data_IF_518503125959
#
_entry.id   IF_518503125959
#
_cell.length_a   1.000
_cell.length_b   1.000
_cell.length_c   1.000
_cell.angle_alpha   90.00
_cell.angle_beta   90.00
_cell.angle_gamma   90.00
#
_symmetry.space_group_name_H-M   'P 1'
#
loop_
_entity.id
_entity.type
_entity.pdbx_description
1 polymer ?
#
# COMPACT_ATOMS: atom_id res chain seq x y z
N UNK A 1 -15.51 13.10 -52.24
CA UNK A 1 -15.13 11.86 -51.24
C UNK A 1 -13.55 11.97 -51.20
N UNK A 2 -13.26 11.59 -49.50
CA UNK A 2 -13.84 11.65 -48.83
C UNK A 2 -12.90 11.89 -47.05
N UNK A 3 -14.03 12.54 -45.63
CA UNK A 3 -13.15 12.92 -44.90
C UNK A 3 -12.42 12.33 -44.48
N UNK A 4 -10.90 12.82 -43.91
CA UNK A 4 -10.14 12.83 -43.04
C UNK A 4 -10.64 12.81 -41.17
N UNK A 5 -11.12 11.56 -40.72
CA UNK A 5 -10.93 12.10 -39.08
C UNK A 5 -10.18 12.02 -38.19
N UNK A 6 -9.41 13.28 -37.82
CA UNK A 6 -8.81 13.53 -36.34
C UNK A 6 -9.95 13.11 -35.31
N UNK A 7 -9.70 12.08 -34.74
CA UNK A 7 -10.48 12.35 -33.30
C UNK A 7 -9.44 12.01 -31.85
N UNK A 8 -9.34 12.70 -31.15
CA UNK A 8 -8.65 12.95 -29.97
C UNK A 8 -8.53 14.13 -29.51
N UNK A 9 -9.62 15.27 -29.23
CA UNK A 9 -9.56 16.31 -28.55
C UNK A 9 -10.30 16.34 -27.45
N UNK A 10 -11.36 15.46 -27.11
CA UNK A 10 -12.65 15.90 -27.08
C UNK A 10 -12.86 15.57 -25.16
N UNK A 11 -11.68 15.47 -24.85
CA UNK A 11 -11.66 14.56 -23.32
C UNK A 11 -10.82 16.01 -22.30
N UNK A 12 -10.77 16.72 -22.51
CA UNK A 12 -9.93 17.93 -21.48
C UNK A 12 -10.86 19.43 -21.23
N UNK A 13 -12.20 19.62 -21.61
CA UNK A 13 -13.21 20.68 -21.65
C UNK A 13 -14.20 20.07 -20.09
N UNK A 14 -14.38 19.16 -19.86
CA UNK A 14 -15.18 18.91 -18.80
C UNK A 14 -14.89 19.12 -17.02
N UNK A 15 -13.85 19.34 -16.78
CA UNK A 15 -13.55 19.69 -15.26
C UNK A 15 -13.20 21.00 -15.07
N UNK A 16 -13.67 22.14 -16.22
CA UNK A 16 -12.75 23.36 -15.42
C UNK A 16 -14.94 24.03 -15.49
N UNK A 17 -15.69 23.41 -15.62
CA UNK A 17 -17.23 23.87 -15.21
C UNK A 17 -17.81 23.74 -14.11
N UNK A 18 -16.98 22.64 -12.97
CA UNK A 18 -17.31 22.44 -11.91
C UNK A 18 -16.58 23.22 -10.84
N UNK A 19 -15.53 23.95 -11.03
CA UNK A 19 -15.16 25.11 -10.17
C UNK A 19 -14.98 25.94 -9.81
N UNK A 20 -16.22 26.76 -11.25
CA UNK A 20 -16.25 28.12 -11.34
C UNK A 20 -18.53 28.52 -10.58
N UNK A 21 -18.58 27.52 -9.24
CA UNK A 21 -20.09 27.89 -9.41
C UNK A 21 -19.87 27.90 -7.62
N UNK A 22 -18.96 27.85 -7.03
CA UNK A 22 -18.62 28.02 -5.33
C UNK A 22 -17.98 29.40 -4.99
N UNK A 23 -18.20 30.79 -5.85
CA UNK A 23 -18.06 32.05 -5.25
C UNK A 23 -18.73 33.25 -5.55
N UNK A 24 -20.20 32.91 -5.04
CA UNK A 24 -20.74 33.84 -4.64
C UNK A 24 -21.10 34.31 -3.61
N UNK A 25 -20.96 35.39 -2.70
CA UNK A 25 -21.65 35.64 -1.35
C UNK A 25 -22.82 35.87 -1.43
N UNK A 26 -23.45 34.96 -0.41
CA UNK A 26 -24.54 35.67 0.06
C UNK A 26 -25.15 36.43 0.89
N UNK A 27 -25.03 37.47 0.72
CA UNK A 27 -25.24 38.39 1.39
C UNK A 27 -26.69 38.56 2.01
N UNK A 28 -27.05 38.31 3.41
CA UNK A 28 -28.45 38.41 4.39
C UNK A 28 -28.69 39.54 4.29
N UNK A 29 -29.55 40.47 3.41
CA UNK A 29 -30.54 41.26 3.49
C UNK A 29 -31.59 40.41 3.97
N UNK A 30 -32.16 41.21 5.43
CA UNK A 30 -33.38 41.05 6.41
C UNK A 30 -34.49 42.37 6.04
N UNK A 31 -35.28 41.61 4.43
CA UNK A 31 -36.15 42.32 4.43
C UNK A 31 -37.69 41.66 5.27
N UNK A 32 -37.71 42.49 6.69
CA UNK A 32 -39.20 42.47 7.14
C UNK A 32 -40.23 42.34 7.04
N UNK A 33 -40.74 41.63 5.70
CA UNK A 33 -42.02 42.01 5.40
C UNK A 33 -42.97 40.67 6.55
N UNK A 34 -43.38 41.20 7.47
CA UNK A 34 -44.82 39.90 8.22
C UNK A 34 -45.65 40.10 6.98
N UNK A 35 -46.00 39.09 6.64
CA UNK A 35 -47.16 38.70 5.71
C UNK A 35 -47.47 37.88 6.40
N UNK A 36 -49.10 37.82 6.89
CA UNK A 36 -49.55 36.89 7.75
C UNK A 36 -49.69 36.18 7.47
N UNK A 37 -48.99 34.85 7.10
CA UNK A 37 -49.43 33.69 6.25
C UNK A 37 -50.79 33.10 7.45
N UNK A 38 -52.20 33.28 6.74
CA UNK A 38 -52.76 32.36 6.97
C UNK A 38 -52.51 30.78 7.26
N UNK A 39 -52.18 30.40 8.15
CA UNK A 39 -51.94 28.82 8.99
C UNK A 39 -53.29 28.46 9.02
N UNK A 40 -53.52 28.34 7.82
CA UNK A 40 -54.69 27.08 8.23
C UNK A 40 -53.43 25.47 7.96
N UNK A 41 -52.92 25.71 9.30
CA UNK A 41 -51.64 24.22 9.17
C UNK A 41 -52.56 23.41 9.80
N UNK A 42 -51.85 22.36 9.51
CA UNK A 42 -52.96 21.05 10.16
C UNK A 42 -52.16 21.00 11.75
N UNK A 43 -50.94 21.99 12.08
CA UNK A 43 -50.29 22.26 13.36
C UNK A 43 -50.75 23.33 14.35
N UNK A 44 -52.09 23.97 13.78
CA UNK A 44 -51.88 25.14 15.08
C UNK A 44 -53.17 24.74 15.85
N UNK A 45 -53.58 23.69 15.23
CA UNK A 45 -55.21 23.24 16.72
C UNK A 45 -54.64 22.26 17.27
N UNK A 46 -53.64 21.79 17.18
CA UNK A 46 -53.05 20.03 17.80
C UNK A 46 -52.28 20.14 19.39
N UNK A 47 -52.92 19.79 20.40
CA UNK A 47 -52.06 19.94 21.65
C UNK A 47 -50.36 19.77 21.72
N UNK A 48 -50.08 20.12 22.33
CA UNK A 48 -48.40 19.80 22.79
C UNK A 48 -48.16 18.96 23.14
N UNK A 49 -48.65 17.76 23.38
CA UNK A 49 -48.65 16.66 23.61
C UNK A 49 -48.74 15.80 22.38
N UNK A 50 -49.48 15.94 21.62
CA UNK A 50 -49.82 15.39 20.37
C UNK A 50 -48.70 16.36 19.37
N UNK A 51 -48.30 17.27 19.38
CA UNK A 51 -47.22 17.55 18.67
C UNK A 51 -45.70 16.44 18.65
N UNK A 52 -45.90 15.93 19.99
CA UNK A 52 -45.05 15.27 20.69
C UNK A 52 -45.22 13.72 19.98
N UNK A 53 -46.37 13.61 20.23
CA UNK A 53 -46.68 12.02 19.76
C UNK A 53 -45.92 12.18 18.36
N UNK A 54 -46.33 13.33 17.18
CA UNK A 54 -46.05 12.83 16.15
C UNK A 54 -44.78 12.99 15.43
N UNK A 55 -43.93 14.28 16.29
CA UNK A 55 -42.47 14.10 16.06
C UNK A 55 -41.72 12.67 16.29
N UNK A 56 -42.36 11.95 17.28
CA UNK A 56 -41.97 10.24 17.81
C UNK A 56 -42.09 9.65 16.94
N UNK A 57 -43.54 9.45 16.39
CA UNK A 57 -43.96 8.70 15.13
C UNK A 57 -43.12 9.07 14.00
N UNK A 58 -42.96 10.01 13.59
CA UNK A 58 -42.05 10.58 12.04
C UNK A 58 -40.56 9.88 12.73
N UNK A 59 -39.63 10.28 14.03
CA UNK A 59 -38.33 9.73 14.00
C UNK A 59 -38.19 8.15 13.97
N UNK A 60 -39.28 7.69 14.75
CA UNK A 60 -39.88 5.71 13.94
C UNK A 60 -39.92 5.71 13.07
N UNK A 61 -40.64 6.34 12.21
CA UNK A 61 -40.71 6.25 10.78
C UNK A 61 -39.19 6.39 9.73
N UNK A 62 -38.62 7.43 10.50
CA UNK A 62 -37.52 7.95 10.16
C UNK A 62 -35.99 6.68 10.01
N UNK A 63 -36.37 6.03 11.18
CA UNK A 63 -35.07 5.31 11.82
C UNK A 63 -35.81 4.00 10.74
N UNK A 64 -36.82 3.44 10.65
CA UNK A 64 -37.54 2.05 9.65
C UNK A 64 -36.61 2.43 8.33
N UNK A 65 -37.08 3.69 7.57
CA UNK A 65 -37.07 4.01 6.23
C UNK A 65 -35.30 4.22 6.21
N UNK A 66 -34.76 4.39 6.92
CA UNK A 66 -33.19 4.30 7.38
C UNK A 66 -32.42 2.94 7.58
N UNK A 67 -32.79 1.82 8.03
CA UNK A 67 -33.38 0.54 7.74
C UNK A 67 -32.93 -0.08 6.74
N UNK A 68 -34.39 0.38 6.27
CA UNK A 68 -34.72 0.04 4.97
C UNK A 68 -34.00 0.36 3.75
N UNK A 69 -33.15 1.49 3.84
CA UNK A 69 -32.36 2.12 2.54
C UNK A 69 -30.97 1.04 2.87
N UNK A 70 -30.05 1.10 4.50
CA UNK A 70 -29.08 0.29 4.72
C UNK A 70 -29.29 -1.26 3.91
N UNK A 71 -30.79 -1.77 4.02
CA UNK A 71 -30.81 -3.17 3.69
C UNK A 71 -30.99 -3.10 2.20
N UNK A 72 -31.14 -2.29 1.35
CA UNK A 72 -31.29 -2.01 0.08
C UNK A 72 -29.59 -1.52 -1.07
N UNK A 73 -29.07 -0.98 0.14
CA UNK A 73 -27.59 -0.64 -0.49
C UNK A 73 -26.91 -1.91 0.18
N UNK A 74 -27.10 -2.94 1.21
CA UNK A 74 -26.26 -4.24 1.39
C UNK A 74 -27.02 -5.37 -0.42
N UNK A 75 -28.17 -5.06 -0.42
CA UNK A 75 -28.59 -6.24 -1.37
C UNK A 75 -27.83 -5.59 -2.01
N UNK A 76 -27.64 -4.02 -3.53
CA UNK A 76 -27.32 -3.64 -4.28
C UNK A 76 -25.74 -4.14 -4.66
N UNK A 77 -25.47 -4.15 -3.39
CA UNK A 77 -23.90 -4.46 -3.02
C UNK A 77 -23.41 -5.82 -3.49
N UNK A 78 -24.34 -6.81 -2.73
CA UNK A 78 -24.44 -8.24 -2.89
C UNK A 78 -24.71 -8.90 -4.40
N UNK A 79 -25.60 -8.16 -5.31
CA UNK A 79 -25.71 -8.08 -7.26
C UNK A 79 -24.69 -7.58 -7.48
N UNK A 80 -24.14 -6.77 -7.08
CA UNK A 80 -22.58 -5.97 -7.72
C UNK A 80 -21.59 -6.98 -7.68
N UNK A 81 -21.36 -7.49 -6.56
CA UNK A 81 -20.16 -8.73 -6.45
C UNK A 81 -20.66 -10.15 -6.96
N UNK A 82 -22.08 -10.25 -7.40
CA UNK A 82 -22.39 -11.46 -8.14
C UNK A 82 -22.70 -10.94 -9.40
N UNK A 83 -22.91 -9.99 -10.43
CA UNK A 83 -23.01 -9.53 -11.27
C UNK A 83 -21.24 -9.68 -11.88
N UNK A 84 -20.13 -9.02 -11.12
CA UNK A 84 -19.01 -9.68 -11.55
C UNK A 84 -18.19 -10.98 -11.51
N UNK A 85 -18.70 -11.60 -10.63
CA UNK A 85 -18.42 -12.93 -10.19
C UNK A 85 -19.14 -13.79 -11.78
N UNK A 86 -20.24 -13.36 -12.51
CA UNK A 86 -20.82 -13.90 -13.70
C UNK A 86 -19.69 -13.12 -14.83
N UNK A 87 -19.44 -11.92 -14.78
CA UNK A 87 -18.52 -11.78 -15.87
C UNK A 87 -17.19 -12.06 -16.13
N UNK A 88 -16.62 -12.42 -14.99
CA UNK A 88 -15.60 -12.81 -14.64
C UNK A 88 -15.77 -14.30 -15.41
N UNK A 89 -16.70 -15.10 -15.57
CA UNK A 89 -16.69 -16.63 -15.42
C UNK A 89 -17.04 -16.63 -16.89
N UNK A 90 -17.62 -15.27 -16.90
CA UNK A 90 -18.40 -15.59 -18.91
C UNK A 90 -16.79 -15.24 -19.97
N UNK A 91 -16.13 -14.24 -19.14
CA UNK A 91 -14.98 -13.79 -19.88
C UNK A 91 -14.19 -15.17 -20.04
N UNK A 92 -13.83 -15.85 -18.79
CA UNK A 92 -13.01 -16.84 -18.91
C UNK A 92 -13.99 -18.10 -20.07
N UNK A 93 -15.23 -18.45 -20.26
CA UNK A 93 -15.65 -19.44 -20.83
C UNK A 93 -15.64 -18.77 -22.33
N UNK A 94 -15.46 -17.70 -22.92
CA UNK A 94 -15.62 -16.85 -24.06
C UNK A 94 -13.71 -17.15 -24.40
N UNK A 95 -13.01 -16.73 -23.41
CA UNK A 95 -11.38 -17.10 -23.57
C UNK A 95 -11.61 -18.77 -23.98
N UNK A 96 -11.69 -19.88 -23.14
CA UNK A 96 -11.87 -21.13 -24.07
C UNK A 96 -12.46 -21.37 -24.93
N UNK A 97 -13.34 -21.10 -25.20
CA UNK A 97 -14.41 -20.91 -26.54
C UNK A 97 -13.83 -20.68 -27.95
N UNK A 98 -13.14 -19.48 -27.82
CA UNK A 98 -12.12 -19.09 -28.54
C UNK A 98 -11.01 -19.90 -29.15
N UNK A 99 -9.90 -20.16 -27.78
CA UNK A 99 -9.31 -21.24 -28.04
C UNK A 99 -9.90 -22.75 -28.82
N UNK A 100 -10.76 -23.60 -28.41
CA UNK A 100 -11.62 -24.23 -29.21
C UNK A 100 -11.95 -24.25 -30.52
N UNK A 101 -12.27 -22.91 -31.03
CA UNK A 101 -12.95 -22.66 -32.48
C UNK A 101 -10.99 -22.40 -33.09
N UNK A 102 -10.31 -22.37 -32.67
CA UNK A 102 -8.91 -21.78 -33.27
C UNK A 102 -8.01 -23.28 -34.02
N UNK A 103 -8.62 -24.56 -33.15
CA UNK A 103 -7.57 -25.75 -33.40
C UNK A 103 -8.73 -26.89 -34.47
N UNK A 104 -8.33 -25.98 -35.55
CA UNK A 104 -8.27 -26.82 -36.90
C UNK A 104 -7.93 -28.30 -36.49
N UNK A 105 -9.29 -29.28 -36.53
CA UNK A 105 -8.79 -30.57 -36.24
C UNK A 105 -7.54 -31.00 -36.06
N UNK A 106 -6.51 -31.50 -35.44
CA UNK A 106 -5.15 -31.68 -35.50
C UNK A 106 -4.64 -32.53 -36.40
N UNK A 107 -4.38 -32.03 -37.61
CA UNK A 107 -3.93 -32.77 -38.99
C UNK A 107 -2.69 -33.56 -38.51
N UNK A 108 -3.34 -34.86 -39.53
CA UNK A 108 -2.55 -35.75 -39.07
C UNK A 108 -1.34 -35.60 -39.28
N UNK A 109 -0.25 -36.35 -38.57
CA UNK A 109 1.39 -35.96 -38.83
C UNK A 109 1.98 -36.39 -40.29
N UNK A 110 2.21 -35.66 -41.22
CA UNK A 110 2.75 -35.96 -42.47
C UNK A 110 4.44 -35.99 -42.54
N UNK A 111 4.58 -37.37 -42.46
CA UNK A 111 5.69 -37.71 -42.44
C UNK A 111 6.76 -37.89 -44.01
N UNK A 112 5.65 -37.42 -44.96
CA UNK A 112 6.18 -37.59 -46.25
C UNK A 112 6.80 -35.91 -46.63
N UNK A 113 6.10 -34.75 -46.55
CA UNK A 113 6.32 -33.79 -46.75
C UNK A 113 7.04 -33.05 -45.95
N UNK A 114 7.17 -33.10 -44.06
CA UNK A 114 7.61 -32.96 -43.23
C UNK A 114 7.66 -33.25 -41.70
N UNK A 115 8.83 -34.32 -42.01
CA UNK A 115 9.24 -35.67 -41.39
C UNK A 115 9.55 -34.88 -39.99
N UNK A 116 10.37 -33.88 -40.00
CA UNK A 116 10.40 -33.55 -38.71
C UNK A 116 9.43 -33.11 -37.99
N UNK A 117 8.58 -32.11 -38.30
CA UNK A 117 7.58 -31.48 -37.86
C UNK A 117 6.42 -32.73 -37.26
N UNK A 118 6.57 -33.33 -38.26
CA UNK A 118 5.65 -35.10 -37.74
C UNK A 118 5.81 -35.28 -36.59
N UNK A 119 7.33 -35.47 -36.26
CA UNK A 119 8.27 -36.54 -35.25
C UNK A 119 8.20 -35.61 -34.35
N UNK A 120 8.46 -34.44 -34.14
CA UNK A 120 7.85 -33.57 -32.99
C UNK A 120 6.90 -33.37 -32.74
N UNK A 121 5.81 -33.61 -33.42
CA UNK A 121 3.98 -33.55 -33.00
C UNK A 121 4.04 -34.92 -32.17
N UNK A 122 4.26 -35.89 -32.84
CA UNK A 122 4.21 -36.93 -32.39
C UNK A 122 5.08 -37.42 -31.14
N UNK A 123 6.06 -36.65 -30.67
CA UNK A 123 7.14 -36.81 -29.18
C UNK A 123 6.41 -36.15 -28.30
N UNK A 124 6.09 -34.58 -28.83
CA UNK A 124 5.18 -33.77 -27.82
C UNK A 124 3.55 -34.29 -27.97
N UNK A 125 2.69 -35.54 -28.27
CA UNK A 125 1.65 -35.77 -27.96
C UNK A 125 1.73 -37.21 -27.15
N UNK A 126 3.21 -38.02 -27.02
CA UNK A 126 3.05 -39.07 -26.65
C UNK A 126 2.74 -38.83 -24.84
N UNK A 127 1.79 -39.82 -24.78
CA UNK A 127 1.62 -39.65 -23.33
C UNK A 127 2.85 -39.71 -22.12
N UNK A 128 3.63 -40.92 -22.28
CA UNK A 128 4.91 -40.87 -21.86
C UNK A 128 5.95 -39.85 -21.38
N UNK A 129 5.86 -38.92 -22.52
CA UNK A 129 6.78 -37.69 -22.41
C UNK A 129 6.32 -37.08 -21.82
N UNK A 130 4.84 -36.49 -21.72
CA UNK A 130 4.14 -35.87 -21.21
C UNK A 130 4.23 -36.04 -19.67
N UNK A 131 4.34 -36.62 -19.52
CA UNK A 131 3.98 -37.39 -18.00
C UNK A 131 5.92 -37.70 -17.51
N UNK A 132 6.10 -38.12 -17.89
CA UNK A 132 8.16 -37.06 -17.85
C UNK A 132 7.88 -36.17 -17.60
N UNK A 133 7.73 -34.96 -18.66
CA UNK A 133 7.69 -33.70 -18.67
C UNK A 133 7.39 -33.04 -17.36
N UNK A 134 5.97 -33.58 -16.94
CA UNK A 134 5.37 -33.00 -15.40
C UNK A 134 6.08 -33.77 -14.04
N UNK A 135 6.88 -35.15 -14.59
CA UNK A 135 7.67 -35.40 -13.43
C UNK A 135 8.55 -34.36 -13.47
N UNK A 136 9.25 -34.17 -14.41
CA UNK A 136 10.54 -33.50 -13.95
C UNK A 136 10.37 -31.98 -13.76
N UNK A 137 9.37 -31.18 -14.27
CA UNK A 137 8.82 -30.08 -13.70
C UNK A 137 7.94 -30.04 -11.91
N UNK A 138 7.69 -30.81 -11.71
CA UNK A 138 7.08 -31.64 -10.11
C UNK A 138 8.83 -30.98 -9.44
N UNK A 139 9.75 -32.24 -9.74
CA UNK A 139 10.99 -32.62 -9.27
C UNK A 139 11.85 -31.06 -9.56
N UNK A 140 11.52 -30.04 -10.05
CA UNK A 140 11.92 -28.60 -10.18
C UNK A 140 11.68 -27.88 -9.46
N UNK A 141 10.43 -28.05 -8.53
CA UNK A 141 9.75 -27.13 -7.75
C UNK A 141 10.07 -27.82 -6.49
N UNK A 142 10.06 -28.60 -6.70
CA UNK A 142 10.34 -29.40 -4.87
C UNK A 142 12.22 -29.31 -5.03
N UNK A 143 12.48 -29.31 -5.30
CA UNK A 143 14.05 -28.92 -5.36
C UNK A 143 14.10 -27.26 -4.98
N UNK A 144 13.80 -27.01 -5.84
CA UNK A 144 13.27 -25.08 -5.53
C UNK A 144 12.66 -24.67 -3.74
N UNK A 145 11.62 -25.39 -3.31
CA UNK A 145 11.03 -25.54 -2.11
C UNK A 145 12.18 -26.00 -1.17
N UNK A 146 12.98 -27.18 -1.51
CA UNK A 146 13.90 -27.73 -0.71
C UNK A 146 15.16 -26.64 -0.34
N UNK A 147 15.29 -26.29 -1.54
CA UNK A 147 16.51 -25.31 -1.05
C UNK A 147 16.49 -23.65 -0.37
N UNK A 148 15.21 -23.10 -0.94
CA UNK A 148 14.35 -22.55 -0.17
C UNK A 148 13.88 -22.54 1.05
N UNK A 149 13.10 -23.72 1.61
CA UNK A 149 13.22 -23.73 3.18
C UNK A 149 14.14 -24.00 3.87
N UNK A 150 15.68 -23.99 3.11
CA UNK A 150 16.80 -24.20 4.05
C UNK A 150 17.07 -22.71 4.47
N UNK A 151 17.08 -22.09 3.88
CA UNK A 151 17.47 -20.50 3.46
C UNK A 151 16.75 -19.63 3.99
N UNK A 152 14.76 -20.30 3.95
CA UNK A 152 13.64 -19.56 4.78
C UNK A 152 13.12 -20.82 5.32
N UNK A 153 13.17 -20.84 6.33
CA UNK A 153 12.45 -21.67 7.17
C UNK A 153 11.08 -21.73 7.02
N UNK A 154 11.13 -19.77 7.20
CA UNK A 154 9.48 -19.40 7.22
C UNK A 154 8.82 -18.81 6.11
N UNK A 155 9.19 -19.08 4.84
CA UNK A 155 8.60 -18.80 3.12
C UNK A 155 7.32 -18.78 3.27
N UNK A 156 7.05 -20.23 3.62
CA UNK A 156 5.33 -20.92 3.37
C UNK A 156 4.68 -19.33 3.95
N UNK A 157 5.18 -19.45 5.37
CA UNK A 157 3.90 -18.12 5.93
C UNK A 157 4.07 -17.01 5.27
N UNK A 158 5.64 -16.62 4.73
CA UNK A 158 5.86 -15.23 3.99
C UNK A 158 5.27 -15.09 3.12
N UNK A 159 4.65 -16.17 2.01
CA UNK A 159 4.16 -16.10 0.81
C UNK A 159 2.47 -16.38 1.14
N UNK A 160 2.25 -16.74 2.11
CA UNK A 160 0.77 -16.59 2.34
C UNK A 160 -0.15 -15.64 3.15
N UNK A 161 1.17 -14.68 3.55
CA UNK A 161 0.18 -13.52 4.12
C UNK A 161 0.12 -12.29 2.97
N UNK A 162 -0.89 -11.91 3.58
CA UNK A 162 -1.73 -10.92 2.63
C UNK A 162 -0.42 -9.67 2.58
N UNK A 163 0.12 -9.36 3.57
CA UNK A 163 0.95 -7.95 4.09
C UNK A 163 2.24 -8.40 2.77
N UNK A 164 2.52 -9.60 2.84
CA UNK A 164 3.93 -9.64 1.72
C UNK A 164 3.29 -9.30 0.21
N UNK A 165 2.21 -9.62 -0.13
CA UNK A 165 1.47 -9.23 -1.40
C UNK A 165 1.42 -7.85 -1.97
N UNK A 166 0.89 -6.88 -0.36
CA UNK A 166 0.44 -5.77 -0.41
C UNK A 166 1.80 -5.09 -0.36
N UNK A 167 3.09 -5.67 0.39
CA UNK A 167 4.09 -4.72 0.31
C UNK A 167 4.89 -5.41 -1.05
N UNK A 168 4.82 -6.15 -2.09
CA UNK A 168 5.57 -6.13 -3.48
C UNK A 168 4.51 -5.59 -3.88
N UNK A 169 3.31 -5.45 -3.78
CA UNK A 169 2.25 -4.73 -4.96
C UNK A 169 3.01 -2.79 -4.75
N UNK A 170 3.73 -2.39 -3.70
CA UNK A 170 3.74 -0.97 -3.37
C UNK A 170 4.91 -0.73 -4.61
N UNK A 171 5.89 -1.43 -5.32
CA UNK A 171 7.07 -1.25 -5.93
C UNK A 171 6.75 -2.38 -7.22
N UNK A 172 7.55 -1.38 -8.29
CA UNK A 172 7.17 -1.71 -9.62
C UNK A 172 8.73 -2.86 -10.06
N UNK A 173 9.20 -2.56 -9.02
CA UNK A 173 10.58 -3.72 -8.97
C UNK A 173 10.28 -4.94 -8.22
N UNK A 174 9.80 -4.38 -7.52
CA UNK A 174 9.00 -5.94 -6.60
C UNK A 174 8.30 -6.95 -7.21
N UNK A 175 6.94 -6.09 -7.70
CA UNK A 175 6.38 -7.02 -8.99
C UNK A 175 6.98 -7.49 -9.90
N UNK A 176 7.86 -7.11 -10.41
CA UNK A 176 8.98 -7.12 -11.60
C UNK A 176 9.50 -8.50 -11.50
N UNK A 177 10.10 -8.26 -10.02
CA UNK A 177 10.83 -9.87 -9.24
C UNK A 177 10.01 -11.04 -8.90
N UNK A 178 8.61 -10.61 -8.28
CA UNK A 178 8.05 -11.38 -7.94
C UNK A 178 7.21 -12.34 -9.24
N UNK A 179 7.08 -11.69 -10.02
CA UNK A 179 6.84 -12.21 -11.77
C UNK A 179 7.64 -12.66 -12.33
N UNK A 180 8.75 -12.21 -11.97
CA UNK A 180 10.22 -13.31 -12.84
C UNK A 180 10.47 -15.03 -11.96
N UNK A 181 10.63 -14.56 -10.60
CA UNK A 181 10.44 -15.88 -9.31
C UNK A 181 8.99 -16.23 -9.94
N UNK A 182 8.17 -16.68 -10.45
CA UNK A 182 6.76 -17.29 -10.78
C UNK A 182 6.89 -18.09 -11.80
N UNK A 183 7.74 -16.96 -12.81
CA UNK A 183 7.74 -17.86 -14.36
C UNK A 183 8.66 -18.64 -14.85
N UNK A 184 10.23 -18.30 -14.20
CA UNK A 184 11.46 -18.03 -14.15
C UNK A 184 11.80 -19.48 -13.33
N UNK A 185 10.91 -19.67 -12.43
CA UNK A 185 11.28 -20.74 -11.14
C UNK A 185 12.90 -20.26 -10.59
N UNK A 186 13.18 -19.10 -10.37
CA UNK A 186 14.46 -18.44 -10.20
C UNK A 186 14.69 -18.41 -8.73
N UNK A 187 15.40 -18.77 -8.43
CA UNK A 187 15.40 -19.15 -6.63
C UNK A 187 16.03 -18.16 -6.47
N UNK A 188 17.23 -17.47 -6.65
CA UNK A 188 17.84 -16.10 -5.70
C UNK A 188 16.73 -14.84 -6.20
N UNK A 189 16.15 -15.05 -6.74
CA UNK A 189 15.29 -13.91 -6.87
C UNK A 189 14.14 -14.06 -5.50
N UNK A 190 13.93 -15.40 -5.46
CA UNK A 190 13.07 -15.70 -4.29
C UNK A 190 13.64 -15.37 -3.35
N UNK A 191 14.92 -16.30 -2.29
CA UNK A 191 15.33 -15.58 -1.43
C UNK A 191 15.67 -13.95 -1.47
N UNK A 192 16.35 -13.25 -1.77
CA UNK A 192 16.38 -12.20 -2.41
C UNK A 192 14.81 -10.82 -1.94
N UNK A 193 14.29 -11.27 -2.06
CA UNK A 193 13.23 -10.73 -2.37
C UNK A 193 12.11 -11.33 -1.10
N UNK A 194 12.35 -12.27 -0.68
CA UNK A 194 11.70 -12.92 0.84
C UNK A 194 12.51 -12.16 2.07
N UNK A 195 14.06 -11.88 1.45
CA UNK A 195 14.98 -11.18 2.43
C UNK A 195 14.74 -9.76 3.03
N UNK A 196 14.67 -9.19 1.61
CA UNK A 196 14.13 -7.65 1.65
C UNK A 196 12.87 -7.54 2.42
N UNK A 197 11.90 -8.12 2.08
CA UNK A 197 10.89 -8.13 2.97
C UNK A 197 10.91 -8.40 4.44
N UNK A 198 11.76 -9.18 4.68
CA UNK A 198 12.09 -9.25 6.30
C UNK A 198 12.87 -8.25 6.72
N UNK A 199 13.72 -7.74 6.33
CA UNK A 199 14.52 -6.84 6.51
C UNK A 199 13.64 -5.33 6.67
N UNK A 200 12.71 -5.24 6.15
CA UNK A 200 11.69 -4.05 5.80
C UNK A 200 10.95 -4.23 6.82
N UNK A 201 10.43 -5.83 7.68
CA UNK A 201 9.23 -5.71 8.67
C UNK A 201 10.24 -5.62 9.95
N UNK A 202 11.61 -5.99 9.75
CA UNK A 202 12.60 -5.61 10.74
C UNK A 202 12.51 -4.27 11.39
N UNK A 203 12.97 -3.73 10.38
CA UNK A 203 13.09 -2.06 10.34
C UNK A 203 11.99 -1.49 10.97
N UNK A 204 10.38 -2.13 10.79
CA UNK A 204 9.27 -1.43 11.39
C UNK A 204 8.90 -1.73 12.82
N UNK A 205 9.93 -2.67 13.29
CA UNK A 205 9.39 -3.30 14.26
C UNK A 205 10.47 -2.66 15.42
N UNK A 206 11.68 -1.98 14.56
CA UNK A 206 13.10 -1.80 15.80
C UNK A 206 12.73 -0.34 15.47
N UNK A 207 11.65 1.01 14.63
CA UNK A 207 11.26 1.95 14.98
C UNK A 207 10.46 2.26 16.20
N UNK A 208 10.87 2.56 17.54
CA UNK A 208 11.72 3.56 17.57
C UNK A 208 11.68 3.38 18.76
N UNK A 209 12.61 3.44 20.03
CA UNK A 209 12.91 3.39 21.16
C UNK A 209 12.31 5.14 21.76
N UNK A 210 10.89 4.82 22.30
CA UNK A 210 10.35 5.96 21.94
C UNK A 210 11.34 7.51 22.49
N UNK A 211 11.45 8.54 21.43
CA UNK A 211 12.01 9.63 21.36
C UNK A 211 12.05 10.34 23.22
N UNK A 212 11.03 9.76 23.75
CA UNK A 212 10.61 10.50 25.50
C UNK A 212 11.50 9.59 25.99
N UNK A 213 11.90 8.07 25.83
CA UNK A 213 12.53 7.27 26.51
C UNK A 213 14.09 7.31 26.98
N UNK A 214 14.03 7.61 25.25
CA UNK A 214 15.54 8.24 25.26
C UNK A 214 16.39 9.08 25.76
N UNK A 215 15.01 10.32 26.04
CA UNK A 215 15.54 11.45 26.67
C UNK A 215 15.60 11.33 28.11
N UNK A 216 14.72 10.63 28.86
CA UNK A 216 14.34 9.96 29.82
C UNK A 216 15.47 9.32 30.50
N UNK A 217 16.13 8.45 29.74
CA UNK A 217 17.21 7.60 29.91
C UNK A 217 18.50 8.34 29.88
N UNK A 218 18.51 9.45 28.72
CA UNK A 218 19.71 10.04 28.99
C UNK A 218 19.41 11.04 30.29
N UNK A 219 17.99 11.54 30.67
CA UNK A 219 18.01 12.58 31.62
C UNK A 219 17.82 11.65 33.16
N UNK A 220 17.66 10.72 33.43
CA UNK A 220 18.02 9.78 34.65
C UNK A 220 19.64 9.63 34.63
N UNK A 221 20.46 10.11 35.14
CA UNK A 221 21.77 9.62 35.03
C UNK A 221 22.39 8.45 35.48
N UNK A 222 22.44 7.40 35.27
CA UNK A 222 22.71 6.23 35.55
C UNK A 222 23.86 6.47 36.03
N UNK A 223 24.70 6.64 37.17
CA UNK A 223 25.82 6.81 37.45
C UNK A 223 26.35 5.04 37.68
N UNK A 224 26.39 4.25 37.20
CA UNK A 224 26.61 3.04 37.04
C UNK A 224 28.19 3.17 37.06
N UNK A 225 28.57 3.35 37.40
CA UNK A 225 30.72 3.60 38.10
C UNK A 225 31.52 3.03 37.44
N UNK A 226 31.72 3.41 36.33
CA UNK A 226 33.28 2.96 35.42
C UNK A 226 34.16 3.47 36.47
N UNK A 227 34.79 3.08 36.96
CA UNK A 227 36.18 3.19 37.45
C UNK A 227 37.57 3.66 36.97
N UNK A 228 37.31 4.10 35.46
CA UNK A 228 38.19 4.79 34.39
C UNK A 228 38.39 6.21 34.51
N UNK A 229 39.32 6.62 34.75
CA UNK A 229 39.32 8.25 35.18
C UNK A 229 38.72 9.07 33.66
N UNK A 230 37.42 9.46 33.90
CA UNK A 230 37.22 10.09 32.46
C UNK A 230 38.02 10.81 32.05
N UNK A 231 38.47 10.50 30.53
CA UNK A 231 38.99 11.64 30.07
C UNK A 231 38.10 12.61 29.57
N UNK A 232 38.33 13.93 29.74
CA UNK A 232 37.48 14.94 29.87
C UNK A 232 37.05 15.82 28.56
N UNK A 233 35.82 16.29 28.25
CA UNK A 233 35.83 16.29 26.96
C UNK A 233 36.88 16.87 26.51
N UNK A 234 36.34 16.50 24.80
CA UNK A 234 37.65 16.92 24.06
C UNK A 234 37.10 18.37 23.51
N UNK A 235 37.83 19.15 23.41
CA UNK A 235 37.52 20.65 23.22
C UNK A 235 38.05 21.12 21.70
N UNK A 236 37.59 21.56 20.77
CA UNK A 236 38.69 21.93 19.37
C UNK A 236 39.16 23.30 19.54
N UNK A 237 40.39 23.22 18.87
CA UNK A 237 41.02 24.74 19.15
C UNK A 237 40.36 26.25 18.17
N UNK A 238 39.15 25.83 17.35
CA UNK A 238 37.90 26.62 16.48
C UNK A 238 37.74 27.05 17.63
N UNK A 239 36.69 26.43 18.62
CA UNK A 239 35.52 26.65 19.40
C UNK A 239 36.39 27.54 20.40
N UNK A 240 37.83 27.24 21.35
CA UNK A 240 38.41 27.67 22.11
C UNK A 240 38.31 29.16 21.61
N UNK A 241 38.76 29.52 20.27
CA UNK A 241 39.25 31.14 18.94
C UNK A 241 38.01 31.49 19.43
N UNK A 242 36.77 31.09 19.03
CA UNK A 242 35.67 31.68 18.94
C UNK A 242 35.02 32.47 20.30
N UNK A 243 35.10 31.19 21.31
CA UNK A 243 35.46 32.35 22.69
C UNK A 243 36.04 32.68 23.16
N UNK A 244 37.06 32.93 22.29
CA UNK A 244 38.39 34.31 22.60
C UNK A 244 37.86 35.39 22.29
N UNK A 245 37.28 35.22 21.00
CA UNK A 245 36.76 36.33 20.21
C UNK A 245 35.41 36.67 20.68
N UNK A 246 34.28 35.86 20.94
CA UNK A 246 33.13 36.25 21.31
C UNK A 246 32.73 36.94 22.70
N UNK A 247 33.78 35.68 23.53
CA UNK A 247 33.63 36.42 24.97
C UNK A 247 35.12 36.23 25.73
N UNK A 248 35.72 37.47 26.01
CA UNK A 248 37.04 37.20 26.55
C UNK A 248 36.64 37.12 27.85
N UNK A 249 35.78 37.75 28.64
CA UNK A 249 35.86 37.12 29.92
C UNK A 249 35.26 36.06 30.32
N UNK A 250 34.57 35.40 29.72
CA UNK A 250 34.58 33.71 30.22
C UNK A 250 35.56 32.35 29.86
N UNK A 251 36.58 33.24 28.56
CA UNK A 251 37.44 32.35 28.35
C UNK A 251 38.93 32.89 30.05
N UNK A 252 38.87 34.23 30.46
CA UNK A 252 39.88 33.90 31.21
C UNK A 252 39.70 33.38 32.41
N UNK A 253 38.04 33.10 33.09
CA UNK A 253 37.71 32.30 34.02
C UNK A 253 37.72 30.81 33.65
N UNK A 254 37.55 30.45 32.56
CA UNK A 254 37.66 29.37 32.57
C UNK A 254 39.45 29.15 31.58
N UNK A 255 40.55 30.04 32.21
CA UNK A 255 41.35 29.77 31.68
C UNK A 255 42.54 28.90 32.46
N UNK A 256 42.18 28.13 33.74
CA UNK A 256 42.97 27.17 34.52
C UNK A 256 42.35 25.40 33.27
N UNK A 257 41.33 25.62 33.50
CA UNK A 257 40.72 24.30 32.69
C UNK A 257 41.30 24.35 31.37
N UNK A 258 41.35 25.16 30.89
CA UNK A 258 41.90 25.42 29.21
C UNK A 258 43.64 24.71 29.27
N UNK A 259 44.18 25.55 30.06
CA UNK A 259 45.36 24.99 30.37
C UNK A 259 45.67 23.54 30.89
N UNK A 260 44.83 23.37 31.56
CA UNK A 260 44.54 21.44 32.23
C UNK A 260 44.15 20.99 30.56
N UNK A 261 43.36 21.37 29.88
CA UNK A 261 42.98 20.65 28.55
C UNK A 261 44.35 20.07 27.70
N UNK A 262 44.86 21.20 27.67
CA UNK A 262 46.03 21.55 26.46
C UNK A 262 46.91 20.46 26.99
N UNK A 263 46.73 20.48 28.38
CA UNK A 263 48.13 19.57 28.91
C UNK A 263 47.71 17.74 28.98
N UNK A 264 46.40 18.05 28.92
CA UNK A 264 45.99 16.64 28.64
C UNK A 264 45.83 16.30 27.42
N UNK A 265 45.96 16.87 26.48
CA UNK A 265 45.93 16.67 24.97
C UNK A 265 44.42 16.46 24.31
N UNK A 266 43.38 16.90 25.49
CA UNK A 266 42.49 17.40 24.90
C UNK A 266 41.50 18.29 23.76
N UNK A 267 42.59 18.62 23.44
CA UNK A 267 42.60 20.01 22.26
C UNK A 267 42.91 19.43 21.37
N UNK A 268 41.88 19.33 20.14
CA UNK A 268 42.19 19.06 18.63
C UNK A 268 42.01 19.97 18.02
N UNK A 269 42.95 20.50 16.75
CA UNK A 269 42.76 21.15 16.00
C UNK A 269 41.73 21.57 15.23
#
# INVERSE_FOLDING_TARGET
>A
MAKVIDADESGKQNLDAVTEALKEPVTTETDQTAEKVSSDSAWDNKSPEELKAILNEQKNMIGRQSNDVGAARKEAERLKVELEAIKKADAMMQGHLNRAQSQEPAKKPDYYGDPESAVKSQISSDPGINDMRKELDTLKVDSIKRDLSSSHPDYAEVLASGDFEQWVSESPMRRNSYSAMNRDYDIDIAKELIAEYKAARSDTTQKKPDRAETVRAASSGNVTGSTEPSSGKKIRAADLRALQINNPSRYQELMPEIMRAYQEGRVIN
#
